data_IF_210412332775
#
_entry.id   IF_210412332775
#
_cell.length_a   1.000
_cell.length_b   1.000
_cell.length_c   1.000
_cell.angle_alpha   90.00
_cell.angle_beta   90.00
_cell.angle_gamma   90.00
#
_symmetry.space_group_name_H-M   'P 1'
#
loop_
_entity.id
_entity.type
_entity.pdbx_description
1 polymer ?
#
# COMPACT_ATOMS: atom_id res chain seq x y z
N UNK A 1 24.08 17.67 12.84
CA UNK A 1 23.03 18.09 13.14
C UNK A 1 23.47 19.49 11.67
N UNK A 2 22.89 19.68 10.72
CA UNK A 2 23.37 20.81 9.40
C UNK A 2 22.42 22.23 9.59
N UNK A 3 21.23 22.15 10.14
CA UNK A 3 20.10 23.07 10.43
C UNK A 3 19.17 22.65 11.33
N UNK A 4 18.88 23.91 11.69
CA UNK A 4 17.88 24.04 13.06
C UNK A 4 17.01 24.82 13.03
N UNK A 5 15.64 24.98 12.58
CA UNK A 5 14.86 25.81 12.42
C UNK A 5 14.32 26.15 11.15
N UNK A 6 14.57 25.48 10.21
CA UNK A 6 14.44 25.52 8.66
C UNK A 6 12.96 25.28 8.71
N UNK A 7 12.75 26.40 7.86
CA UNK A 7 11.18 26.18 7.11
C UNK A 7 11.28 25.60 5.70
N UNK A 8 10.75 24.75 5.66
CA UNK A 8 10.14 23.72 4.24
C UNK A 8 9.61 24.43 3.55
N UNK A 9 9.93 25.53 2.61
CA UNK A 9 8.97 25.56 1.58
C UNK A 9 8.87 24.66 0.14
N UNK A 10 7.64 24.12 0.44
CA UNK A 10 7.25 23.30 -0.93
C UNK A 10 6.41 24.19 -1.66
N UNK A 11 6.45 23.77 -2.87
CA UNK A 11 5.58 24.22 -3.74
C UNK A 11 3.86 24.14 -3.39
N UNK A 12 3.56 24.91 -3.43
CA UNK A 12 1.99 24.69 -3.31
C UNK A 12 1.14 23.65 -4.43
N UNK A 13 1.30 22.37 -4.16
CA UNK A 13 0.40 21.34 -4.54
C UNK A 13 -0.50 20.83 -3.71
N UNK A 14 -1.55 20.64 -4.91
CA UNK A 14 -3.30 19.78 -3.90
C UNK A 14 -3.10 19.02 -2.93
N UNK A 15 -1.69 18.40 -2.66
CA UNK A 15 -1.38 17.39 -2.05
C UNK A 15 -1.10 17.95 -0.49
N UNK A 16 -2.37 17.59 0.49
CA UNK A 16 -2.35 18.07 1.69
C UNK A 16 -3.48 17.54 2.64
N UNK A 17 -3.54 17.12 3.95
CA UNK A 17 -4.55 16.77 4.79
C UNK A 17 -4.97 17.95 5.55
N UNK A 18 -6.57 18.23 5.16
CA UNK A 18 -6.83 19.19 5.87
C UNK A 18 -7.32 19.28 6.98
N UNK A 19 -7.28 17.79 7.67
CA UNK A 19 -7.51 17.51 9.01
C UNK A 19 -5.89 17.80 10.04
N UNK A 20 -5.04 17.82 9.51
CA UNK A 20 -3.90 17.94 10.03
C UNK A 20 -3.04 19.29 9.94
N UNK A 21 -2.08 19.83 10.87
CA UNK A 21 -1.37 20.73 10.94
C UNK A 21 -0.49 21.10 9.73
N UNK A 22 -0.34 22.79 9.60
CA UNK A 22 0.78 23.43 8.85
C UNK A 22 1.70 22.47 8.42
N UNK A 23 2.50 21.88 9.77
CA UNK A 23 3.78 21.26 9.79
C UNK A 23 3.81 20.17 9.31
N UNK A 24 2.36 19.52 9.21
CA UNK A 24 2.35 18.21 8.36
C UNK A 24 2.60 18.31 6.51
N UNK A 25 1.66 19.26 6.70
CA UNK A 25 1.19 19.69 5.11
C UNK A 25 2.42 20.03 4.68
N UNK A 26 3.18 20.95 4.91
CA UNK A 26 4.90 21.43 4.76
C UNK A 26 5.57 20.47 4.17
N UNK A 27 5.26 19.27 5.34
CA UNK A 27 6.55 18.57 4.78
C UNK A 27 6.37 17.59 4.01
N UNK A 28 4.88 16.76 3.90
CA UNK A 28 4.09 16.39 2.25
C UNK A 28 4.39 16.85 1.17
N UNK A 29 4.04 18.44 1.25
CA UNK A 29 4.70 19.18 0.11
C UNK A 29 6.09 19.19 -0.44
N UNK A 30 6.83 19.12 0.51
CA UNK A 30 8.30 19.39 0.38
C UNK A 30 9.00 18.03 0.31
N UNK A 31 8.12 16.68 0.20
CA UNK A 31 8.43 15.71 -0.07
C UNK A 31 8.05 15.13 -1.48
N UNK A 32 6.62 15.98 -1.48
CA UNK A 32 6.21 15.70 -3.26
C UNK A 32 6.96 16.78 -4.41
N UNK A 33 8.45 17.83 -3.75
CA UNK A 33 8.70 17.66 -4.57
C UNK A 33 10.14 17.74 -4.80
N UNK A 34 11.44 18.62 -3.66
CA UNK A 34 12.19 18.41 -3.80
C UNK A 34 13.05 17.51 -2.84
N UNK A 35 11.88 16.76 -2.20
CA UNK A 35 12.66 16.27 -0.68
C UNK A 35 12.64 14.57 -1.43
N UNK A 36 12.96 14.49 -2.70
CA UNK A 36 13.15 12.78 -2.83
C UNK A 36 14.16 12.44 -2.12
N UNK A 37 14.31 10.69 -1.13
CA UNK A 37 15.10 10.68 -0.31
C UNK A 37 15.60 11.15 0.57
N UNK A 38 14.57 11.84 0.94
CA UNK A 38 14.18 12.76 2.46
C UNK A 38 13.83 12.08 3.14
N UNK A 39 14.10 11.77 4.75
CA UNK A 39 12.71 11.50 5.80
C UNK A 39 12.18 12.55 6.48
N UNK A 40 11.51 12.90 6.45
CA UNK A 40 10.69 14.07 7.51
C UNK A 40 10.64 13.44 8.90
N UNK A 41 10.34 14.16 10.13
CA UNK A 41 10.26 13.20 11.32
C UNK A 41 9.27 14.79 11.79
N UNK A 42 8.27 14.54 12.00
CA UNK A 42 7.34 15.57 12.91
C UNK A 42 6.75 15.30 14.34
N UNK A 43 7.25 16.39 15.32
CA UNK A 43 7.08 16.23 16.71
C UNK A 43 6.01 16.83 17.10
N UNK A 44 4.65 16.70 16.95
CA UNK A 44 3.36 18.04 17.78
C UNK A 44 3.90 17.89 18.93
N UNK A 45 3.09 18.96 19.40
CA UNK A 45 3.03 19.84 21.10
C UNK A 45 2.66 18.44 22.15
N UNK A 46 1.65 17.56 21.79
CA UNK A 46 1.17 16.86 22.41
C UNK A 46 2.01 15.18 22.44
N UNK A 47 3.65 15.20 21.81
CA UNK A 47 4.20 14.52 22.23
C UNK A 47 3.93 13.24 20.46
N UNK A 48 3.13 13.40 20.02
CA UNK A 48 2.94 12.55 19.03
C UNK A 48 3.91 12.40 17.63
N UNK A 49 4.40 11.82 17.14
CA UNK A 49 5.81 11.52 16.40
C UNK A 49 4.92 11.05 14.67
N UNK A 50 5.10 11.49 13.67
CA UNK A 50 4.89 11.24 12.55
C UNK A 50 6.06 11.27 11.75
N UNK A 51 6.22 9.64 11.20
CA UNK A 51 6.99 9.58 9.92
C UNK A 51 6.53 10.26 8.63
N UNK A 52 7.50 10.38 7.37
CA UNK A 52 7.26 10.87 6.39
C UNK A 52 8.56 10.60 5.76
N UNK A 53 8.20 9.86 4.39
CA UNK A 53 7.13 9.22 3.94
C UNK A 53 6.61 7.87 5.26
N UNK A 54 5.41 7.64 5.25
CA UNK A 54 4.98 6.64 6.01
C UNK A 54 5.91 5.37 5.88
N UNK A 55 6.63 4.97 6.55
CA UNK A 55 7.30 3.60 6.25
C UNK A 55 6.21 2.62 6.10
N UNK A 56 6.95 1.62 5.01
CA UNK A 56 6.03 0.51 5.09
C UNK A 56 6.34 -0.42 5.87
N UNK A 57 6.00 -1.45 6.69
CA UNK A 57 6.20 -2.55 7.34
C UNK A 57 6.69 -3.40 6.75
N UNK A 58 8.25 -4.18 7.55
CA UNK A 58 8.42 -5.20 6.23
C UNK A 58 7.19 -6.62 6.73
N UNK A 59 6.69 -7.49 5.67
CA UNK A 59 6.02 -8.33 5.54
C UNK A 59 6.97 -9.70 4.94
N UNK A 60 6.16 -10.92 5.35
CA UNK A 60 6.85 -12.07 5.05
C UNK A 60 6.31 -12.44 3.75
N UNK A 61 7.08 -12.59 2.24
CA UNK A 61 6.66 -13.53 1.19
C UNK A 61 5.63 -14.04 1.02
N UNK A 62 5.68 -15.16 2.31
CA UNK A 62 4.45 -16.57 2.25
C UNK A 62 3.18 -15.31 2.81
N UNK A 63 2.89 -14.45 3.46
CA UNK A 63 1.80 -13.48 3.75
C UNK A 63 1.59 -12.77 2.44
N UNK A 64 1.87 -12.45 1.56
CA UNK A 64 1.58 -11.51 0.58
C UNK A 64 1.19 -12.97 -0.82
N UNK A 65 1.14 -13.41 -0.64
CA UNK A 65 1.27 -14.96 -1.65
C UNK A 65 0.15 -15.42 -1.43
N UNK A 66 -0.43 -16.11 0.24
CA UNK A 66 -1.54 -16.16 0.92
C UNK A 66 -2.27 -15.18 0.44
N UNK A 67 -2.18 -14.24 0.97
CA UNK A 67 -3.91 -12.99 0.47
C UNK A 67 -3.71 -12.86 -1.12
N UNK A 68 -3.17 -12.62 -2.09
CA UNK A 68 -3.48 -13.20 -2.96
C UNK A 68 -4.08 -14.35 -3.54
N UNK A 69 -3.53 -15.88 -3.69
CA UNK A 69 -3.84 -16.87 -3.57
C UNK A 69 -5.72 -16.93 -2.72
N UNK A 70 -5.99 -16.06 -1.61
CA UNK A 70 -7.42 -16.08 -1.33
C UNK A 70 -8.07 -15.45 -1.92
N UNK A 71 -7.84 -14.36 -2.37
CA UNK A 71 -8.28 -13.60 -3.69
C UNK A 71 -8.76 -14.23 -4.82
N UNK A 72 -7.91 -15.68 -5.28
CA UNK A 72 -7.84 -15.99 -6.23
C UNK A 72 -9.01 -17.39 -6.41
N UNK A 73 -8.80 -18.00 -5.23
CA UNK A 73 -9.82 -18.83 -4.83
C UNK A 73 -11.16 -18.21 -4.49
N UNK A 74 -11.62 -16.88 -4.21
CA UNK A 74 -12.54 -16.27 -3.64
C UNK A 74 -13.67 -15.63 -5.06
N UNK A 75 -12.81 -15.70 -6.29
CA UNK A 75 -13.04 -15.35 -7.48
C UNK A 75 -13.87 -16.68 -8.18
N UNK A 76 -13.43 -17.61 -7.94
CA UNK A 76 -14.05 -18.82 -8.30
C UNK A 76 -15.34 -18.86 -8.82
N UNK A 77 -15.92 -19.20 -9.71
CA UNK A 77 -17.40 -19.31 -9.70
C UNK A 77 -18.48 -19.83 -8.69
N UNK A 78 -19.73 -19.37 -8.25
CA UNK A 78 -20.67 -19.91 -7.03
C UNK A 78 -19.54 -19.51 -5.75
N UNK A 79 -18.51 -18.70 -5.39
CA UNK A 79 -18.07 -18.34 -4.25
C UNK A 79 -18.48 -16.91 -3.89
N UNK A 80 -19.73 -16.55 -2.48
CA UNK A 80 -19.79 -15.64 -2.14
C UNK A 80 -19.25 -14.17 -2.50
N UNK A 81 -19.49 -13.30 -2.69
CA UNK A 81 -19.19 -11.94 -2.87
C UNK A 81 -18.86 -11.37 -2.51
N UNK A 82 -19.12 -11.45 -0.82
CA UNK A 82 -19.46 -10.78 0.39
C UNK A 82 -17.57 -11.41 0.97
N UNK A 83 -17.31 -12.92 0.31
CA UNK A 83 -16.03 -13.19 1.10
C UNK A 83 -14.73 -12.68 -0.12
N UNK A 84 -15.37 -12.58 -1.28
CA UNK A 84 -14.18 -11.95 -2.29
C UNK A 84 -14.24 -10.19 -2.08
N UNK A 85 -15.38 -9.96 -1.40
CA UNK A 85 -15.33 -7.98 -0.91
C UNK A 85 -14.23 -8.21 -0.20
N UNK A 86 -14.37 -9.29 0.62
CA UNK A 86 -12.94 -8.90 2.25
C UNK A 86 -11.58 -9.44 1.64
N UNK A 87 -11.26 -10.20 0.68
CA UNK A 87 -10.15 -10.61 0.18
C UNK A 87 -9.27 -9.27 -0.83
N UNK A 88 -10.65 -8.92 -1.83
CA UNK A 88 -9.78 -7.83 -2.30
C UNK A 88 -9.51 -6.64 -1.13
N UNK A 89 -10.23 -6.32 -0.30
CA UNK A 89 -9.71 -5.44 1.07
C UNK A 89 -8.46 -5.81 1.28
N UNK A 90 -7.93 -6.99 1.73
CA UNK A 90 -6.71 -7.46 2.13
C UNK A 90 -5.86 -7.23 1.01
N UNK A 91 -6.28 -7.84 -0.39
CA UNK A 91 -4.92 -7.44 -1.13
C UNK A 91 -4.90 -5.52 -1.16
N UNK A 92 -5.88 -5.02 -1.24
CA UNK A 92 -5.37 -3.72 -1.34
C UNK A 92 -4.65 -2.81 -0.15
N UNK A 93 -4.65 -3.66 1.38
CA UNK A 93 -3.70 -3.13 2.35
C UNK A 93 -2.38 -3.40 2.22
N UNK A 94 -1.52 -4.56 0.87
CA UNK A 94 -0.58 -5.28 0.29
C UNK A 94 -0.34 -4.57 -0.73
N UNK A 95 -1.52 -4.08 -2.02
CA UNK A 95 -1.01 -4.05 -3.37
C UNK A 95 0.61 -3.55 -2.87
N UNK A 96 1.51 -2.58 -2.72
CA UNK A 96 2.72 -2.06 -2.38
C UNK A 96 3.54 -3.65 -2.93
N UNK A 97 3.06 -4.71 -2.38
CA UNK A 97 4.31 -5.85 -2.38
C UNK A 97 4.14 -6.58 -3.14
N UNK A 98 3.19 -6.38 -4.32
CA UNK A 98 2.82 -7.17 -4.89
C UNK A 98 4.26 -7.05 -6.25
N UNK A 99 4.31 -8.23 -6.67
CA UNK A 99 5.17 -8.17 -8.02
C UNK A 99 4.21 -8.55 -9.35
N UNK A 100 4.95 -8.58 -10.59
CA UNK A 100 4.43 -8.51 -12.02
C UNK A 100 3.14 -9.76 -11.52
N UNK A 101 3.63 -11.21 -11.60
CA UNK A 101 2.92 -12.19 -11.53
C UNK A 101 1.15 -12.26 -10.80
N UNK A 102 1.77 -11.70 -9.21
CA UNK A 102 1.01 -11.44 -8.15
C UNK A 102 -0.38 -10.04 -8.31
N UNK A 103 0.04 -9.31 -8.96
CA UNK A 103 -0.73 -8.02 -10.00
C UNK A 103 -1.44 -8.75 -10.77
N UNK A 104 -1.02 -9.40 -11.99
CA UNK A 104 -1.92 -10.28 -13.26
C UNK A 104 -2.83 -11.00 -12.28
N UNK A 105 -2.51 -12.04 -11.49
CA UNK A 105 -3.38 -13.12 -11.08
C UNK A 105 -4.46 -11.81 -10.54
N UNK A 106 -4.12 -11.07 -9.21
CA UNK A 106 -5.69 -9.77 -9.08
C UNK A 106 -6.25 -9.46 -10.23
N UNK A 107 -5.33 -9.05 -10.98
CA UNK A 107 -5.83 -8.28 -11.97
C UNK A 107 -7.57 -9.44 -12.66
N UNK A 108 -6.82 -10.74 -12.76
CA UNK A 108 -7.77 -11.43 -13.96
C UNK A 108 -8.74 -12.05 -12.85
N UNK A 109 -8.31 -12.07 -11.19
CA UNK A 109 -9.54 -12.53 -10.49
C UNK A 109 -10.69 -11.21 -10.34
N UNK A 110 -10.31 -9.92 -10.45
CA UNK A 110 -11.34 -8.91 -10.09
C UNK A 110 -11.77 -8.56 -11.42
N UNK A 111 -10.95 -8.94 -13.06
CA UNK A 111 -12.48 -9.76 -13.78
C UNK A 111 -13.22 -10.10 -13.80
N UNK A 112 -13.23 -11.42 -13.65
CA UNK A 112 -13.43 -12.84 -13.54
C UNK A 112 -15.00 -12.25 -12.60
N UNK A 113 -14.55 -11.55 -11.48
CA UNK A 113 -15.95 -11.04 -10.67
C UNK A 113 -17.06 -9.80 -11.20
N UNK A 114 -15.76 -8.58 -11.75
CA UNK A 114 -16.37 -7.87 -12.69
C UNK A 114 -17.41 -8.75 -14.23
N UNK A 115 -17.18 -9.44 -14.65
CA UNK A 115 -17.85 -10.10 -15.90
C UNK A 115 -19.35 -10.79 -15.01
N UNK A 116 -19.13 -11.28 -13.93
CA UNK A 116 -20.32 -11.87 -13.16
C UNK A 116 -21.12 -11.30 -12.73
N UNK A 117 -20.95 -10.31 -11.95
CA UNK A 117 -21.87 -9.08 -11.47
C UNK A 117 -22.61 -8.34 -12.62
N UNK A 118 -21.92 -8.16 -13.76
CA UNK A 118 -22.61 -7.57 -15.06
C UNK A 118 -24.24 -8.23 -15.12
N UNK A 119 -24.34 -9.86 -14.75
CA UNK A 119 -25.30 -10.03 -15.13
C UNK A 119 -26.61 -10.33 -14.22
N UNK A 120 -26.17 -10.41 -13.26
CA UNK A 120 -26.46 -10.02 -12.09
C UNK A 120 -27.31 -8.71 -11.73
N UNK A 121 -26.79 -7.79 -11.54
CA UNK A 121 -26.87 -6.37 -10.74
C UNK A 121 -26.86 -5.06 -11.62
N UNK A 122 -26.75 -5.15 -13.24
CA UNK A 122 -26.37 -4.21 -14.36
C UNK A 122 -25.71 -3.50 -14.07
N UNK A 123 -24.95 -3.13 -12.46
CA UNK A 123 -23.40 -2.04 -12.20
C UNK A 123 -23.06 -2.86 -12.40
N UNK A 124 -21.49 -2.58 -13.18
CA UNK A 124 -20.40 -3.03 -13.65
C UNK A 124 -19.27 -2.29 -12.85
N UNK A 125 -18.84 -2.95 -11.58
CA UNK A 125 -17.88 -2.68 -10.84
C UNK A 125 -16.35 -2.90 -11.79
N UNK A 126 -16.18 -1.61 -11.73
CA UNK A 126 -14.45 -0.99 -12.31
C UNK A 126 -13.79 -1.49 -10.97
N UNK A 127 -13.06 -2.15 -11.30
CA UNK A 127 -11.79 -1.96 -11.21
C UNK A 127 -9.97 -1.23 -11.40
N UNK A 128 -9.88 -0.68 -10.96
CA UNK A 128 -7.94 -0.17 -11.26
C UNK A 128 -7.45 -1.08 -11.02
N UNK A 129 -6.77 -1.39 -12.37
CA UNK A 129 -5.85 -2.50 -12.54
C UNK A 129 -4.54 -2.15 -11.56
N UNK A 130 -4.04 -3.28 -11.33
CA UNK A 130 -2.94 -3.02 -10.33
C UNK A 130 -2.17 -3.38 -10.81
N UNK A 131 -0.58 -2.39 -11.19
CA UNK A 131 0.79 -2.90 -11.14
C UNK A 131 1.83 -3.05 -10.19
N UNK A 132 3.08 -3.37 -10.45
CA UNK A 132 4.04 -3.49 -9.39
C UNK A 132 4.60 -2.05 -9.01
N UNK A 133 4.62 -1.92 -7.84
CA UNK A 133 4.87 -0.18 -7.33
C UNK A 133 6.58 -0.50 -7.60
N UNK A 134 7.09 0.71 -8.72
CA UNK A 134 8.67 0.72 -8.94
C UNK A 134 9.37 0.66 -7.91
N UNK A 135 9.00 1.19 -6.17
CA UNK A 135 10.01 1.67 -5.02
C UNK A 135 9.80 0.32 -4.23
N UNK A 136 8.65 -0.42 -4.68
CA UNK A 136 9.37 -1.80 -3.84
C UNK A 136 10.37 -2.52 -4.21
N UNK A 137 11.22 -3.29 -3.26
CA UNK A 137 12.11 -4.06 -3.56
C UNK A 137 12.44 -5.28 -2.32
N UNK A 138 13.31 -5.85 -2.14
CA UNK A 138 13.34 -6.87 -1.53
C UNK A 138 13.64 -6.42 0.03
N UNK A 139 14.21 -5.57 0.12
CA UNK A 139 14.30 -4.92 1.44
C UNK A 139 13.04 -4.76 3.07
N UNK A 140 11.69 -4.68 1.71
CA UNK A 140 10.15 -4.83 2.44
C UNK A 140 10.10 -6.07 3.15
N UNK A 141 10.55 -6.97 2.34
CA UNK A 141 10.66 -8.64 3.34
C UNK A 141 11.14 -9.00 4.61
N UNK A 142 10.62 -9.34 5.53
CA UNK A 142 11.15 -10.45 6.43
C UNK A 142 11.50 -11.96 5.88
N UNK A 143 12.95 -12.53 5.54
CA UNK A 143 13.33 -13.17 5.23
C UNK A 143 13.00 -14.35 6.40
N UNK A 144 12.56 -15.70 6.20
CA UNK A 144 12.47 -16.86 7.59
C UNK A 144 14.17 -17.03 8.22
N UNK A 145 14.11 -16.15 9.12
CA UNK A 145 15.52 -16.56 9.99
C UNK A 145 15.88 -17.93 9.57
N UNK A 146 16.99 -18.46 9.03
CA UNK A 146 17.65 -19.54 8.90
C UNK A 146 17.53 -20.08 10.07
N UNK A 147 16.89 -21.33 10.63
CA UNK A 147 17.09 -21.33 12.45
C UNK A 147 18.54 -21.51 12.27
N UNK A 148 18.89 -21.10 13.55
CA UNK A 148 20.13 -21.51 14.31
C UNK A 148 20.01 -22.65 14.75
N UNK A 149 20.60 -23.71 14.23
CA UNK A 149 20.44 -24.92 14.22
C UNK A 149 21.90 -25.24 15.52
N UNK A 150 21.61 -24.41 16.91
CA UNK A 150 22.72 -24.96 17.88
C UNK A 150 22.86 -26.32 18.10
N UNK A 151 23.61 -26.91 17.92
CA UNK A 151 24.39 -28.40 18.07
C UNK A 151 24.62 -28.35 19.32
#
# INVERSE_FOLDING_TARGET
VHAVGVILDGVATGTGDSGRGARYNSAIRYLAGDGRGAMVIIVSEDGKIDLLPKLKRRLRRETVQRTVDRLVARSAEGEDLEAFDRANRAVEEIEFYLNQDQCNAVNDAREAVAGRRWVEDHLRRQFVPVAPDPAMDDSYFVDRRAGTTES
#
